data_IF_685141727613
#
_entry.id   IF_685141727613
#
_cell.length_a   1.000
_cell.length_b   1.000
_cell.length_c   1.000
_cell.angle_alpha   90.00
_cell.angle_beta   90.00
_cell.angle_gamma   90.00
#
_symmetry.space_group_name_H-M   'P 1'
#
loop_
_entity.id
_entity.type
_entity.pdbx_description
1 polymer ?
#
# COMPACT_ATOMS: atom_id res chain seq x y z
N UNK A 1 -6.36 4.73 18.29
CA UNK A 1 -5.15 4.76 18.69
C UNK A 1 -4.66 4.58 19.73
N UNK A 2 -3.95 3.54 20.45
CA UNK A 2 -3.53 3.48 21.89
C UNK A 2 -1.90 4.22 21.93
N UNK A 3 -1.71 4.90 23.22
CA UNK A 3 -0.42 5.81 23.04
C UNK A 3 0.91 5.08 23.01
N UNK A 4 0.55 3.69 23.25
CA UNK A 4 2.20 3.13 22.67
C UNK A 4 2.22 2.54 21.14
N UNK A 5 1.30 2.70 20.44
CA UNK A 5 1.16 2.88 18.80
C UNK A 5 1.02 4.13 18.61
N UNK A 6 0.25 4.98 18.88
CA UNK A 6 1.50 6.51 19.18
C UNK A 6 3.09 7.23 19.04
N UNK A 7 3.42 6.55 19.85
CA UNK A 7 4.67 6.67 20.28
C UNK A 7 5.41 5.75 19.32
N UNK A 8 5.34 4.80 18.51
CA UNK A 8 5.46 4.43 17.60
C UNK A 8 5.78 4.75 16.36
N UNK A 9 4.80 5.09 16.16
CA UNK A 9 4.63 6.01 14.77
C UNK A 9 5.12 7.34 14.76
N UNK A 10 5.24 8.25 15.97
CA UNK A 10 5.67 9.17 16.21
C UNK A 10 7.64 9.36 16.38
N UNK A 11 8.59 10.57 16.10
CA UNK A 11 8.00 10.93 14.52
C UNK A 11 8.44 10.69 13.46
N UNK A 12 8.34 9.39 13.03
CA UNK A 12 8.05 8.42 12.24
C UNK A 12 7.16 8.99 11.33
N UNK A 13 6.04 7.86 10.85
CA UNK A 13 5.14 7.72 9.67
C UNK A 13 4.25 8.80 10.34
N UNK A 14 4.09 9.54 11.16
CA UNK A 14 3.27 10.61 11.89
C UNK A 14 4.56 11.76 12.53
N UNK A 15 4.05 13.26 12.42
CA UNK A 15 4.29 14.48 13.18
C UNK A 15 3.71 15.43 12.89
N UNK A 16 3.83 16.22 13.74
CA UNK A 16 3.29 17.64 13.87
C UNK A 16 3.51 18.32 12.24
N UNK A 17 2.22 19.06 12.08
CA UNK A 17 2.16 19.48 10.53
C UNK A 17 1.98 18.40 9.07
N UNK A 18 1.17 16.89 9.59
CA UNK A 18 1.00 16.02 9.19
C UNK A 18 -0.46 16.40 8.65
N UNK A 19 -1.31 16.36 7.76
CA UNK A 19 -2.64 16.49 7.31
C UNK A 19 -3.79 16.10 8.01
N UNK A 20 -3.72 14.84 8.69
CA UNK A 20 -4.44 13.98 9.94
C UNK A 20 -3.85 13.92 10.71
N UNK A 21 -4.30 13.96 11.76
CA UNK A 21 -4.74 13.65 13.79
C UNK A 21 -4.65 12.18 13.92
N UNK A 22 -3.65 12.30 14.69
CA UNK A 22 -3.50 10.63 15.85
C UNK A 22 -4.88 10.03 16.22
N UNK A 23 -6.07 11.24 15.91
CA UNK A 23 -7.66 10.75 16.66
C UNK A 23 -8.18 10.10 15.62
N UNK A 24 -7.88 10.66 13.88
CA UNK A 24 -8.51 10.23 12.86
C UNK A 24 -7.74 8.91 12.00
N UNK A 25 -7.03 8.43 12.96
CA UNK A 25 -6.20 7.10 12.30
C UNK A 25 -6.90 6.09 13.07
N UNK A 26 -6.84 5.00 12.34
CA UNK A 26 -7.39 3.30 12.98
C UNK A 26 -6.01 2.78 12.86
N UNK A 27 -5.85 1.53 13.50
CA UNK A 27 -4.89 0.23 13.50
C UNK A 27 -5.73 -0.89 13.38
N UNK A 28 -5.40 -1.20 12.40
CA UNK A 28 -5.83 -2.65 11.49
C UNK A 28 -5.07 -3.87 11.98
N UNK A 29 -5.55 -5.14 12.27
CA UNK A 29 -5.25 -6.08 12.20
C UNK A 29 -5.78 -7.12 11.03
N UNK A 30 -4.78 -7.42 10.15
CA UNK A 30 -5.76 -7.67 8.90
C UNK A 30 -5.43 -9.39 8.53
N UNK A 31 -5.85 -10.24 8.62
CA UNK A 31 -5.48 -11.81 7.73
C UNK A 31 -5.04 -11.30 6.27
N UNK A 32 -4.22 -12.29 5.85
CA UNK A 32 -3.82 -12.47 4.67
C UNK A 32 -2.93 -13.65 4.39
N UNK A 33 -2.86 -14.35 3.01
CA UNK A 33 -1.83 -15.30 2.49
C UNK A 33 -0.25 -14.70 2.58
N UNK A 34 0.64 -15.57 2.91
CA UNK A 34 1.52 -15.17 2.77
C UNK A 34 2.16 -16.26 1.20
N UNK A 35 3.78 -15.90 0.57
CA UNK A 35 3.84 -16.60 -0.64
C UNK A 35 4.36 -17.55 0.21
N UNK A 36 4.59 -18.23 1.45
CA UNK A 36 4.91 -19.08 1.97
C UNK A 36 3.39 -20.58 1.91
N UNK A 37 2.29 -19.73 0.92
CA UNK A 37 1.14 -20.51 1.45
C UNK A 37 0.48 -20.35 2.63
N UNK A 38 1.22 -19.58 3.52
CA UNK A 38 0.04 -19.85 5.31
C UNK A 38 -0.12 -18.22 5.44
N UNK A 39 -0.78 -18.48 6.49
CA UNK A 39 -2.20 -17.38 6.79
C UNK A 39 -1.52 -16.79 8.04
N UNK A 40 -0.92 -15.66 7.43
CA UNK A 40 -0.60 -14.37 8.81
C UNK A 40 -1.29 -13.35 8.77
N UNK A 41 -0.88 -12.59 9.91
CA UNK A 41 -1.69 -11.33 10.60
C UNK A 41 -0.65 -10.28 9.81
N UNK A 42 -1.06 -8.84 9.15
CA UNK A 42 -0.14 -7.92 8.79
C UNK A 42 -0.81 -6.65 9.71
N UNK A 43 -0.01 -5.61 10.16
CA UNK A 43 -0.71 -4.21 10.44
C UNK A 43 -0.92 -3.14 9.70
N UNK A 44 -2.00 -2.42 9.35
CA UNK A 44 -2.26 -0.84 8.65
C UNK A 44 -2.76 0.20 9.53
N UNK A 45 -2.65 1.01 9.59
CA UNK A 45 -2.83 2.22 9.49
C UNK A 45 -3.40 3.01 8.84
N UNK A 46 -4.40 3.64 9.06
CA UNK A 46 -5.80 4.22 7.57
C UNK A 46 -6.31 5.28 8.25
N UNK A 47 -7.38 5.89 7.90
CA UNK A 47 -8.22 6.87 7.67
C UNK A 47 -9.70 6.11 8.26
N UNK A 48 -10.40 6.26 9.39
CA UNK A 48 -11.26 6.11 9.84
C UNK A 48 -12.38 5.58 8.90
N UNK A 49 -12.35 6.68 7.98
CA UNK A 49 -13.29 6.63 7.07
C UNK A 49 -12.98 5.40 5.76
N UNK A 50 -12.20 5.04 5.98
CA UNK A 50 -11.56 3.52 4.75
C UNK A 50 -11.33 2.87 5.55
N UNK A 51 -11.86 2.19 6.92
CA UNK A 51 -11.60 1.37 7.74
C UNK A 51 -12.30 -0.22 6.93
N UNK A 52 -13.70 0.36 7.07
CA UNK A 52 -14.98 -0.75 6.42
C UNK A 52 -14.45 -1.19 5.18
N UNK A 53 -13.83 -0.67 4.06
CA UNK A 53 -13.96 -0.94 2.71
C UNK A 53 -12.22 -1.62 2.86
N UNK A 54 -11.43 -1.59 3.35
CA UNK A 54 -10.22 -2.47 3.97
C UNK A 54 -10.30 -3.44 4.09
N UNK A 55 -11.61 -3.92 5.47
CA UNK A 55 -11.73 -4.90 5.95
C UNK A 55 -12.64 -5.63 5.03
N UNK A 56 -13.33 -5.47 3.83
CA UNK A 56 -14.23 -5.79 3.17
C UNK A 56 -13.21 -6.09 2.10
N UNK A 57 -11.97 -5.56 1.41
CA UNK A 57 -10.97 -5.59 0.63
C UNK A 57 -10.17 -7.13 0.58
N UNK A 58 -9.84 -6.92 2.14
CA UNK A 58 -8.73 -8.12 1.95
C UNK A 58 -9.36 -9.18 2.73
N UNK A 59 -10.79 -9.07 3.14
CA UNK A 59 -11.52 -10.24 3.18
C UNK A 59 -11.56 -11.25 2.16
N UNK A 60 -11.86 -10.24 0.87
CA UNK A 60 -12.11 -11.05 -0.42
C UNK A 60 -10.55 -11.22 -1.30
N UNK A 61 -9.43 -10.65 -0.78
CA UNK A 61 -8.55 -10.61 -0.81
C UNK A 61 -7.98 -12.38 -0.54
N UNK A 62 -8.12 -12.55 1.10
CA UNK A 62 -7.93 -13.64 2.08
C UNK A 62 -8.95 -14.88 0.94
N UNK A 63 -10.15 -14.59 0.49
CA UNK A 63 -10.65 -15.45 0.12
C UNK A 63 -10.12 -15.93 -1.07
N UNK A 64 -9.62 -14.93 -1.96
CA UNK A 64 -8.97 -15.60 -3.31
C UNK A 64 -7.88 -15.98 -3.41
N UNK A 65 -7.03 -16.29 -2.23
CA UNK A 65 -5.61 -16.72 -2.08
C UNK A 65 -5.00 -15.66 -2.79
N UNK A 66 -4.97 -14.67 -2.55
CA UNK A 66 -4.20 -13.44 -3.45
C UNK A 66 -2.33 -13.18 -2.09
N UNK A 67 -1.40 -13.86 -2.72
CA UNK A 67 -0.68 -13.60 -1.67
C UNK A 67 -0.36 -12.17 -1.86
N UNK A 68 0.27 -11.96 -0.31
CA UNK A 68 1.07 -11.05 0.31
C UNK A 68 2.32 -11.17 1.19
N UNK A 69 3.49 -10.67 0.82
CA UNK A 69 4.78 -10.90 0.99
C UNK A 69 5.06 -10.12 2.47
N UNK A 70 4.60 -9.45 2.96
CA UNK A 70 4.35 -8.57 4.35
C UNK A 70 3.56 -7.49 4.22
N UNK A 71 3.35 -7.51 5.58
CA UNK A 71 2.41 -6.26 5.78
C UNK A 71 2.81 -5.45 6.87
N UNK A 72 3.85 -4.59 7.19
CA UNK A 72 3.94 -4.24 8.53
C UNK A 72 3.65 -2.53 8.42
N UNK A 73 3.79 -1.91 9.83
CA UNK A 73 3.90 -0.30 9.54
C UNK A 73 5.15 0.14 9.39
N UNK A 74 5.34 1.30 8.03
CA UNK A 74 6.55 1.76 7.98
C UNK A 74 7.21 2.54 9.09
N UNK A 75 6.93 2.60 10.19
CA UNK A 75 7.79 3.13 11.29
C UNK A 75 8.54 1.40 11.45
N UNK A 76 8.53 0.60 11.30
CA UNK A 76 9.29 -0.64 11.37
C UNK A 76 10.98 -0.63 10.49
N UNK A 77 10.71 0.12 9.55
CA UNK A 77 11.71 1.02 8.96
C UNK A 77 12.01 2.24 8.77
N UNK A 78 11.57 2.84 10.00
CA UNK A 78 12.07 4.02 10.26
C UNK A 78 11.14 5.22 9.51
N UNK A 79 9.90 5.18 8.77
CA UNK A 79 9.29 5.98 7.98
C UNK A 79 10.03 6.01 6.40
N UNK A 80 10.87 4.97 6.17
CA UNK A 80 11.48 5.55 5.23
C UNK A 80 11.33 4.78 3.64
N UNK A 81 10.26 5.00 3.24
CA UNK A 81 9.36 4.42 1.60
C UNK A 81 10.33 3.63 1.18
N UNK A 82 11.73 3.69 1.10
CA UNK A 82 12.55 3.34 0.20
C UNK A 82 12.56 1.76 0.46
N UNK A 83 12.96 2.05 2.46
CA UNK A 83 13.48 0.82 2.74
C UNK A 83 12.50 -0.11 2.76
N UNK A 84 11.34 0.12 3.18
CA UNK A 84 9.92 -0.34 3.24
C UNK A 84 9.74 -1.00 1.77
N UNK A 85 9.55 -0.68 0.65
CA UNK A 85 9.24 -0.68 -0.64
C UNK A 85 10.65 -2.19 -0.88
N UNK A 86 11.88 -1.88 -0.32
CA UNK A 86 13.22 -2.94 -0.76
C UNK A 86 13.06 -4.23 0.10
N UNK A 87 11.84 -4.44 1.09
CA UNK A 87 11.35 -5.42 2.01
C UNK A 87 10.82 -5.83 1.13
N UNK A 88 9.61 -5.33 0.14
CA UNK A 88 8.25 -5.67 -0.43
C UNK A 88 6.92 -5.92 0.68
N UNK A 89 7.26 -4.67 1.53
CA UNK A 89 6.34 -4.54 2.19
C UNK A 89 5.02 -3.69 2.01
N UNK A 90 3.57 -4.69 2.02
CA UNK A 90 2.36 -3.60 1.67
C UNK A 90 2.37 -2.53 2.73
N UNK A 91 1.85 -1.64 2.46
CA UNK A 91 1.64 -0.99 3.64
C UNK A 91 1.00 0.41 3.37
N UNK A 92 0.00 1.60 4.37
CA UNK A 92 -0.89 2.01 4.41
C UNK A 92 -0.63 3.83 4.28
N UNK A 93 -0.87 3.93 5.42
CA UNK A 93 -0.38 5.48 5.94
C UNK A 93 1.06 5.81 6.13
N UNK A 94 1.09 6.72 5.86
CA UNK A 94 2.98 7.17 5.79
C UNK A 94 2.81 8.84 5.44
N UNK A 95 3.16 9.47 5.97
CA UNK A 95 3.08 10.99 6.65
C UNK A 95 4.47 11.76 5.82
N UNK A 96 4.01 11.44 4.32
CA UNK A 96 5.43 12.37 3.23
C UNK A 96 4.70 12.82 2.16
N UNK A 97 5.24 13.46 1.49
CA UNK A 97 5.20 14.37 0.57
C UNK A 97 5.41 13.33 -0.74
N UNK A 98 4.08 13.36 -2.11
CA UNK A 98 4.71 13.13 -3.02
C UNK A 98 6.41 13.31 -3.81
N UNK A 99 7.44 12.64 -4.21
CA UNK A 99 8.75 12.23 -3.97
C UNK A 99 8.49 13.73 -5.24
N UNK A 100 10.24 14.45 -4.99
CA UNK A 100 10.05 15.30 -5.69
C UNK A 100 9.06 16.77 -5.88
N UNK A 101 8.17 16.25 -4.71
CA UNK A 101 7.21 17.48 -5.12
C UNK A 101 6.70 18.05 -3.39
N UNK A 102 6.19 19.18 -3.38
CA UNK A 102 5.76 19.59 -1.80
C UNK A 102 3.88 18.97 -1.54
N UNK A 103 3.51 18.39 -2.64
CA UNK A 103 2.30 18.12 -2.61
C UNK A 103 2.14 16.66 -1.34
N UNK A 104 0.99 16.50 -0.55
CA UNK A 104 0.63 15.44 0.42
C UNK A 104 0.72 14.03 -0.68
N UNK A 105 1.13 13.36 -0.29
CA UNK A 105 1.14 11.90 -0.91
C UNK A 105 -0.46 11.55 -0.08
N UNK A 106 -1.74 10.71 -1.12
CA UNK A 106 -2.33 9.84 -0.70
C UNK A 106 -2.59 9.04 0.70
N UNK A 107 -0.83 8.49 0.86
CA UNK A 107 -0.92 7.67 2.33
C UNK A 107 -0.41 8.57 3.23
N UNK A 108 -0.35 9.97 2.76
CA UNK A 108 -0.55 11.34 3.75
C UNK A 108 -1.77 11.16 4.82
N UNK A 109 -3.06 10.33 3.84
CA UNK A 109 -4.06 11.12 4.50
C UNK A 109 -4.89 9.78 4.88
N UNK A 110 -4.08 8.71 5.16
CA UNK A 110 -4.27 7.23 5.59
C UNK A 110 -5.73 6.50 4.56
N UNK A 111 -5.58 7.07 3.31
CA UNK A 111 -6.37 7.01 2.30
C UNK A 111 -5.81 5.82 1.05
N UNK A 112 -4.82 5.86 1.56
CA UNK A 112 -4.08 5.26 0.46
C UNK A 112 -3.29 3.47 0.66
N UNK A 113 -3.37 2.46 -0.26
CA UNK A 113 -2.48 1.34 0.40
C UNK A 113 -1.38 1.14 -0.78
N UNK A 114 -0.19 0.78 -0.55
CA UNK A 114 0.62 0.32 -2.44
C UNK A 114 0.78 -1.39 -1.25
N UNK A 115 0.10 -2.54 -2.56
CA UNK A 115 0.57 -3.97 -2.65
C UNK A 115 1.82 -4.26 -3.03
N UNK A 116 2.50 -5.59 -2.35
CA UNK A 116 3.48 -6.10 -2.83
C UNK A 116 4.34 -5.12 -3.79
N UNK A 117 4.88 -3.83 -3.79
CA UNK A 117 5.66 -3.42 -4.12
C UNK A 117 6.73 -4.00 -4.99
N UNK A 118 7.62 -4.76 -4.62
CA UNK A 118 8.34 -5.20 -5.83
C UNK A 118 7.62 -6.12 -7.05
N UNK A 119 6.74 -6.61 -6.76
CA UNK A 119 5.65 -6.93 -7.86
C UNK A 119 4.99 -6.24 -8.68
N UNK A 120 4.52 -4.87 -8.09
CA UNK A 120 3.88 -4.10 -8.35
C UNK A 120 4.55 -2.38 -8.54
N UNK A 121 6.01 -2.62 -9.35
CA UNK A 121 6.35 -1.22 -9.20
C UNK A 121 5.75 -0.44 -9.76
N UNK A 122 6.00 1.03 -9.00
CA UNK A 122 5.83 2.42 -10.18
C UNK A 122 6.91 2.21 -11.03
N UNK A 123 6.47 3.06 -12.35
CA UNK A 123 6.77 2.57 -13.51
C UNK A 123 6.66 3.96 -14.25
N UNK A 124 8.30 4.49 -14.43
CA UNK A 124 8.33 6.02 -14.82
C UNK A 124 7.82 5.71 -16.71
N UNK A 125 7.46 6.97 -16.95
CA UNK A 125 7.11 7.48 -18.04
C UNK A 125 8.18 6.66 -19.14
N UNK A 126 9.51 6.57 -19.46
CA UNK A 126 10.37 5.75 -20.04
C UNK A 126 10.24 4.31 -20.11
N UNK A 127 9.39 3.90 -18.90
CA UNK A 127 9.48 2.45 -18.43
C UNK A 127 10.35 1.91 -17.54
N UNK A 128 10.84 2.96 -17.09
CA UNK A 128 11.73 2.15 -15.82
C UNK A 128 11.11 2.20 -14.43
N UNK A 129 12.13 1.43 -13.57
CA UNK A 129 11.31 1.47 -12.11
C UNK A 129 13.42 1.51 -11.24
N UNK A 130 12.79 2.52 -9.92
CA UNK A 130 13.69 2.65 -9.07
C UNK A 130 14.42 1.31 -8.41
N UNK A 131 13.72 0.12 -8.39
CA UNK A 131 13.77 -1.12 -7.27
C UNK A 131 14.49 -1.99 -8.27
N UNK A 132 15.64 -2.62 -8.00
CA UNK A 132 16.53 -3.31 -8.88
C UNK A 132 15.58 -4.57 -8.88
N UNK A 133 15.08 -5.18 -8.15
CA UNK A 133 14.00 -6.59 -7.93
C UNK A 133 12.89 -6.62 -8.60
N UNK A 134 12.66 -5.20 -8.62
CA UNK A 134 10.87 -5.14 -9.51
C UNK A 134 11.42 -5.09 -11.22
N UNK A 135 12.48 -5.20 -11.23
CA UNK A 135 13.10 -4.66 -13.21
C UNK A 135 12.00 -6.30 -13.83
N UNK A 136 12.53 -7.28 -13.11
CA UNK A 136 11.85 -8.53 -13.82
C UNK A 136 10.47 -8.48 -13.74
N UNK A 137 9.39 -7.64 -12.97
CA UNK A 137 8.25 -7.61 -13.04
C UNK A 137 7.52 -6.59 -13.72
N UNK A 138 8.21 -5.86 -14.79
CA UNK A 138 8.06 -4.44 -15.61
C UNK A 138 7.51 -5.66 -16.81
N UNK A 139 7.71 -6.78 -17.62
CA UNK A 139 6.67 -7.60 -18.48
C UNK A 139 5.27 -7.92 -17.50
N UNK A 140 4.20 -7.47 -17.78
CA UNK A 140 2.74 -7.85 -17.44
C UNK A 140 2.43 -8.28 -18.09
N UNK A 141 3.19 -8.99 -19.42
CA UNK A 141 3.01 -10.33 -20.00
C UNK A 141 2.79 -11.57 -19.27
N UNK A 142 3.89 -12.15 -18.73
CA UNK A 142 4.50 -12.82 -17.82
C UNK A 142 3.87 -12.87 -16.28
N UNK A 143 2.37 -13.19 -15.95
CA UNK A 143 1.78 -13.15 -14.62
C UNK A 143 2.60 -14.26 -13.31
N UNK A 144 3.10 -13.57 -12.48
CA UNK A 144 3.48 -14.23 -11.39
C UNK A 144 2.39 -13.74 -10.18
N UNK A 145 2.45 -14.89 -9.12
CA UNK A 145 2.25 -14.63 -8.34
C UNK A 145 2.29 -13.36 -7.30
N UNK A 146 1.28 -13.13 -6.61
CA UNK A 146 1.20 -11.42 -6.11
C UNK A 146 1.62 -10.24 -7.24
N UNK A 147 1.45 -10.37 -8.74
CA UNK A 147 1.13 -9.26 -9.08
C UNK A 147 -0.39 -9.01 -9.87
N UNK A 148 -0.30 -7.59 -9.94
CA UNK A 148 -1.75 -7.37 -9.69
C UNK A 148 -1.68 -6.50 -11.66
N UNK A 149 -3.12 -6.99 -11.84
CA UNK A 149 -3.35 -7.14 -13.41
C UNK A 149 -4.74 -6.73 -13.62
N UNK A 150 -5.14 -5.80 -14.33
CA UNK A 150 -6.59 -5.50 -15.00
C UNK A 150 -7.69 -6.90 -15.03
N UNK A 151 -8.53 -6.84 -14.17
CA UNK A 151 -9.26 -8.04 -14.46
C UNK A 151 -8.90 -8.70 -12.97
N UNK A 152 -7.89 -8.93 -12.07
CA UNK A 152 -8.03 -10.17 -11.43
C UNK A 152 -8.69 -9.59 -9.95
N UNK A 153 -8.77 -10.14 -8.83
CA UNK A 153 -9.50 -10.42 -8.00
C UNK A 153 -8.84 -9.16 -6.71
N UNK A 154 -7.26 -8.50 -7.00
CA UNK A 154 -7.59 -7.07 -6.70
C UNK A 154 -8.19 -6.10 -6.49
N UNK A 155 -7.78 -5.67 -8.19
CA UNK A 155 -8.54 -4.77 -9.04
C UNK A 155 -10.07 -4.84 -8.76
N UNK A 156 -10.59 -6.12 -8.96
CA UNK A 156 -12.23 -6.15 -8.64
C UNK A 156 -12.53 -5.68 -7.17
N UNK A 157 -11.71 -6.07 -6.29
CA UNK A 157 -12.10 -5.93 -4.47
C UNK A 157 -12.08 -4.74 -4.33
N UNK A 158 -11.06 -3.81 -5.33
CA UNK A 158 -10.99 -2.27 -4.91
C UNK A 158 -11.84 -1.52 -5.36
N UNK A 159 -12.48 -2.04 -6.92
CA UNK A 159 -13.19 -1.59 -7.87
C UNK A 159 -14.71 -1.40 -6.81
N UNK A 160 -14.80 -2.48 -6.12
CA UNK A 160 -15.86 -2.57 -6.11
C UNK A 160 -16.40 -1.56 -4.55
N UNK A 161 -15.72 -1.17 -3.87
CA UNK A 161 -15.68 -0.05 -3.30
C UNK A 161 -15.44 1.59 -3.41
N UNK A 162 -14.94 1.40 -5.05
CA UNK A 162 -14.92 2.80 -5.49
C UNK A 162 -13.73 3.55 -5.24
N UNK A 163 -12.45 2.49 -5.06
CA UNK A 163 -11.28 2.91 -5.13
C UNK A 163 -10.45 2.85 -6.39
N UNK A 164 -9.81 4.06 -6.69
CA UNK A 164 -9.03 4.20 -8.33
C UNK A 164 -7.81 3.20 -8.15
N UNK A 165 -6.98 2.86 -8.75
CA UNK A 165 -5.82 2.07 -9.26
C UNK A 165 -4.75 2.59 -9.92
N UNK A 166 -3.56 2.95 -9.78
CA UNK A 166 -2.08 3.44 -10.48
C UNK A 166 -1.98 3.24 -11.81
N UNK A 167 -2.80 1.67 -11.93
CA UNK A 167 -2.28 0.63 -13.00
C UNK A 167 -2.92 1.27 -13.98
N UNK A 168 -4.21 2.27 -13.64
CA UNK A 168 -4.73 2.82 -14.75
C UNK A 168 -4.62 4.21 -15.46
N UNK A 169 -3.48 4.93 -14.65
CA UNK A 169 -2.76 6.24 -15.02
C UNK A 169 -1.99 6.22 -16.40
N UNK A 170 -2.10 7.51 -16.81
CA UNK A 170 -1.18 6.95 -18.38
C UNK A 170 0.14 7.49 -18.48
N UNK A 171 0.39 8.68 -17.05
CA UNK A 171 2.39 8.11 -16.98
C UNK A 171 2.18 9.21 -15.73
N UNK A 172 2.93 8.49 -14.40
CA UNK A 172 3.58 7.27 -14.59
C UNK A 172 2.56 5.74 -14.46
N UNK A 173 2.68 4.86 -14.17
CA UNK A 173 1.90 4.45 -13.86
C UNK A 173 2.69 3.12 -12.28
N UNK A 174 1.49 3.16 -11.48
CA UNK A 174 1.86 3.23 -10.25
C UNK A 174 0.75 1.79 -9.80
N UNK A 175 2.11 0.31 -9.90
CA UNK A 175 0.68 -0.90 -10.62
C UNK A 175 0.59 -1.32 -8.58
N UNK A 176 1.46 -1.17 -7.36
CA UNK A 176 1.16 -1.25 -6.16
C UNK A 176 0.04 -0.17 -5.46
N UNK A 177 -0.58 1.36 -6.27
CA UNK A 177 -1.08 2.30 -5.87
C UNK A 177 -2.53 1.91 -6.37
N UNK A 178 -3.65 2.23 -4.95
CA UNK A 178 -4.70 2.11 -4.74
C UNK A 178 -5.37 3.48 -3.92
N UNK A 179 -5.87 4.10 -4.12
CA UNK A 179 -6.32 5.54 -2.98
C UNK A 179 -7.77 5.45 -3.60
N UNK A 180 -8.52 5.89 -2.24
CA UNK A 180 -10.17 5.96 -2.43
C UNK A 180 -10.08 7.53 -2.67
N UNK A 181 -9.44 8.19 -2.91
CA UNK A 181 -9.55 9.77 -2.96
C UNK A 181 -8.88 10.00 -4.76
N UNK A 182 -8.34 9.34 -5.29
CA UNK A 182 -8.06 8.87 -6.64
C UNK A 182 -6.35 9.45 -6.89
N UNK A 183 -5.50 9.63 -7.65
CA UNK A 183 -4.17 10.07 -7.90
C UNK A 183 -4.07 12.10 -8.13
#
# INVERSE_FOLDING_TARGET
MTPELAARMTPTSWREGCPVGLEDLRYLNVAHWGFDGGAHLGELVVHADVVADLEGIFRQLYVAGFPIWQMRLVDDYGGDDHTSIEADNTSAFNCRAVEGTSSWSNHAYGQAIDINPIENPYVAGDGTTSHAASVTFLDRADVRPGMIVEGDAVVAAFDAYGWDWGGRWYSPLDYQHFSSSGG
#
